data_IF_833508757141
#
_entry.id   IF_833508757141
#
_cell.length_a   1.000
_cell.length_b   1.000
_cell.length_c   1.000
_cell.angle_alpha   90.00
_cell.angle_beta   90.00
_cell.angle_gamma   90.00
#
_symmetry.space_group_name_H-M   'P 1'
#
loop_
_entity.id
_entity.type
_entity.pdbx_description
1 polymer ?
#
# COMPACT_ATOMS: atom_id res chain seq x y z
N UNK A 1 130.02 -4.84 12.49
CA UNK A 1 129.31 -3.78 13.08
C UNK A 1 128.66 -4.47 13.98
N UNK A 2 129.01 -4.12 15.48
CA UNK A 2 128.30 -4.13 16.50
C UNK A 2 126.76 -3.85 16.10
N UNK A 3 126.12 -4.82 17.60
CA UNK A 3 126.17 -5.22 19.05
C UNK A 3 124.67 -5.68 19.41
N UNK A 4 125.08 -7.21 20.55
CA UNK A 4 123.98 -7.57 21.21
C UNK A 4 122.48 -7.35 21.21
N UNK A 5 121.52 -8.17 21.92
CA UNK A 5 121.70 -8.96 22.97
C UNK A 5 120.41 -9.87 23.19
N UNK A 6 120.61 -10.89 23.96
CA UNK A 6 119.48 -12.19 24.39
C UNK A 6 118.72 -11.93 25.17
N UNK A 7 117.87 -12.69 25.07
CA UNK A 7 116.63 -12.70 26.28
C UNK A 7 115.70 -13.46 25.57
N UNK A 8 115.82 -14.62 26.21
CA UNK A 8 115.10 -16.06 26.49
C UNK A 8 113.79 -15.81 27.24
N UNK A 9 112.70 -15.68 27.28
CA UNK A 9 111.79 -15.78 28.58
C UNK A 9 110.46 -16.07 28.24
N UNK A 10 109.59 -17.59 28.87
CA UNK A 10 108.67 -18.04 28.83
C UNK A 10 107.36 -17.18 28.98
N UNK A 11 106.30 -17.58 27.74
CA UNK A 11 105.17 -17.33 28.06
C UNK A 11 104.47 -18.08 29.27
N UNK A 12 103.92 -17.55 29.98
CA UNK A 12 102.94 -18.00 30.96
C UNK A 12 101.57 -17.47 30.81
N UNK A 13 100.47 -18.65 30.55
CA UNK A 13 99.34 -18.29 30.10
C UNK A 13 98.71 -18.02 31.92
N UNK A 14 98.24 -16.92 32.17
CA UNK A 14 97.31 -16.63 33.09
C UNK A 14 96.20 -15.39 32.77
N UNK A 15 94.45 -16.05 33.02
CA UNK A 15 93.72 -14.76 32.60
C UNK A 15 93.49 -13.54 33.20
N UNK A 16 92.89 -13.09 32.23
CA UNK A 16 93.17 -11.16 32.35
C UNK A 16 92.16 -11.29 32.89
N UNK A 17 92.47 -10.70 34.60
CA UNK A 17 91.16 -10.55 35.78
C UNK A 17 90.30 -9.36 35.05
N UNK A 18 89.09 -9.72 35.09
CA UNK A 18 87.93 -8.31 35.00
C UNK A 18 88.31 -7.52 36.30
N UNK A 19 88.00 -5.98 36.14
CA UNK A 19 88.20 -5.16 36.91
C UNK A 19 86.96 -3.99 36.03
N UNK A 20 86.39 -4.16 37.39
CA UNK A 20 84.83 -3.62 36.82
C UNK A 20 85.13 -1.83 37.45
N UNK A 21 84.04 -1.22 37.48
CA UNK A 21 83.44 0.28 37.13
C UNK A 21 83.87 1.34 36.86
N UNK A 22 82.84 1.46 35.46
CA UNK A 22 81.91 3.12 35.08
C UNK A 22 80.76 2.78 35.30
N UNK A 23 80.32 2.88 36.62
CA UNK A 23 78.45 2.69 36.26
C UNK A 23 78.47 4.71 36.50
N UNK A 24 77.93 4.83 35.44
CA UNK A 24 77.10 6.44 35.32
C UNK A 24 75.93 6.45 36.21
N UNK A 25 75.49 7.27 37.01
CA UNK A 25 74.11 6.76 37.47
C UNK A 25 72.90 7.68 36.41
N UNK A 26 72.13 6.48 36.00
CA UNK A 26 70.60 6.96 35.06
C UNK A 26 69.67 6.66 36.24
N UNK A 27 69.23 7.78 36.93
CA UNK A 27 67.72 8.28 36.82
C UNK A 27 66.48 7.24 37.11
N UNK A 28 66.17 7.54 38.69
CA UNK A 28 64.93 6.50 39.40
C UNK A 28 63.93 6.87 38.07
N UNK A 29 63.11 5.39 38.09
CA UNK A 29 62.01 5.15 36.84
C UNK A 29 61.02 4.32 38.15
N UNK A 30 60.42 4.54 38.58
CA UNK A 30 59.61 3.89 39.76
C UNK A 30 58.63 2.75 38.70
N UNK A 31 58.79 1.58 38.33
CA UNK A 31 58.11 0.60 38.09
C UNK A 31 58.30 -0.33 38.12
N UNK A 32 58.59 -0.46 39.28
CA UNK A 32 57.73 -2.65 40.04
C UNK A 32 56.54 -2.55 40.01
N UNK A 33 56.01 -3.60 39.16
CA UNK A 33 54.45 -3.55 39.33
C UNK A 33 54.32 -4.28 40.66
N UNK A 34 53.13 -4.06 41.29
CA UNK A 34 52.20 -4.11 42.56
C UNK A 34 52.16 -5.86 42.77
N UNK A 35 52.73 -6.32 41.45
CA UNK A 35 52.88 -8.05 41.79
C UNK A 35 53.94 -8.62 42.68
N UNK A 36 54.97 -7.38 42.67
CA UNK A 36 56.34 -8.03 43.31
C UNK A 36 56.00 -7.49 45.18
N UNK A 37 55.03 -7.82 45.28
CA UNK A 37 55.06 -7.58 46.92
C UNK A 37 54.36 -8.47 47.75
N UNK A 38 54.01 -9.40 47.48
CA UNK A 38 53.54 -10.88 48.26
C UNK A 38 54.20 -11.82 48.25
N UNK A 39 54.17 -12.72 48.97
CA UNK A 39 54.37 -14.62 48.64
C UNK A 39 54.32 -14.97 47.27
N UNK A 40 55.24 -15.63 46.67
CA UNK A 40 55.12 -16.22 45.37
C UNK A 40 54.00 -17.47 45.18
N UNK A 41 52.74 -16.66 45.38
CA UNK A 41 51.31 -17.96 44.98
C UNK A 41 51.96 -18.88 43.96
N UNK A 42 52.32 -20.06 44.44
CA UNK A 42 52.48 -21.10 43.20
C UNK A 42 51.00 -21.34 42.06
N UNK A 43 49.87 -21.06 42.32
CA UNK A 43 48.90 -20.84 41.60
C UNK A 43 47.91 -19.89 41.60
N UNK A 44 47.55 -18.71 41.22
CA UNK A 44 46.81 -18.15 41.11
C UNK A 44 44.96 -18.28 40.57
N UNK A 45 44.19 -18.14 41.70
CA UNK A 45 42.82 -18.39 41.24
C UNK A 45 42.64 -17.83 40.15
N UNK A 46 42.03 -18.88 39.10
CA UNK A 46 40.84 -18.34 37.91
C UNK A 46 39.92 -17.58 37.63
N UNK A 47 39.86 -16.40 37.63
CA UNK A 47 38.74 -15.38 37.78
C UNK A 47 37.95 -15.82 36.70
N UNK A 48 36.73 -16.61 37.03
CA UNK A 48 35.86 -16.65 35.72
C UNK A 48 34.97 -15.62 35.73
N UNK A 49 35.42 -15.05 34.99
CA UNK A 49 34.71 -13.90 34.08
C UNK A 49 33.48 -13.89 33.41
N UNK A 50 32.26 -13.79 33.19
CA UNK A 50 31.30 -13.80 32.59
C UNK A 50 31.46 -12.81 31.38
N UNK A 51 32.04 -13.67 29.99
CA UNK A 51 32.98 -13.29 29.27
C UNK A 51 31.69 -13.27 28.06
N UNK A 52 32.09 -12.92 26.66
CA UNK A 52 31.37 -13.25 25.34
C UNK A 52 32.43 -14.61 24.99
N UNK A 53 31.72 -15.39 24.33
CA UNK A 53 32.40 -16.19 23.20
C UNK A 53 33.66 -15.76 22.71
N UNK A 54 34.67 -16.42 22.47
CA UNK A 54 35.57 -16.04 21.88
C UNK A 54 35.15 -16.20 20.28
N UNK A 55 34.36 -16.16 20.10
CA UNK A 55 33.88 -15.85 18.15
C UNK A 55 32.37 -14.87 18.66
N UNK A 56 32.07 -14.20 19.35
CA UNK A 56 31.04 -13.19 19.97
C UNK A 56 29.57 -13.68 19.62
N UNK A 57 28.75 -13.04 19.37
CA UNK A 57 27.22 -13.36 19.57
C UNK A 57 26.54 -13.61 17.93
N UNK A 58 26.28 -14.10 17.65
CA UNK A 58 25.59 -14.04 16.29
C UNK A 58 25.03 -13.33 15.81
N UNK A 59 24.75 -12.91 14.42
CA UNK A 59 24.45 -11.09 13.75
C UNK A 59 22.70 -11.18 14.05
N UNK A 60 22.49 -10.13 15.08
CA UNK A 60 20.53 -10.22 15.00
C UNK A 60 20.56 -8.68 14.19
N UNK A 61 19.27 -9.28 13.47
CA UNK A 61 18.98 -8.45 12.40
C UNK A 61 18.25 -7.30 12.71
N UNK A 62 18.96 -5.67 13.11
CA UNK A 62 17.99 -4.85 13.80
C UNK A 62 17.34 -4.10 12.92
N UNK A 63 17.27 -4.60 11.42
CA UNK A 63 16.78 -3.83 10.62
C UNK A 63 15.12 -3.96 9.94
N UNK A 64 14.38 -3.37 10.06
CA UNK A 64 13.02 -3.63 9.29
C UNK A 64 13.08 -4.64 8.04
N UNK A 65 12.48 -5.73 8.35
CA UNK A 65 12.26 -7.03 7.27
C UNK A 65 11.09 -6.55 6.47
N UNK A 66 10.63 -5.68 5.52
CA UNK A 66 9.76 -5.44 4.76
C UNK A 66 9.60 -6.20 3.09
N UNK A 67 9.49 -7.29 3.21
CA UNK A 67 9.14 -7.38 1.74
C UNK A 67 7.93 -7.29 1.17
N UNK A 68 8.56 -6.51 0.14
CA UNK A 68 7.24 -6.12 -1.08
C UNK A 68 6.58 -6.73 -1.79
N UNK A 69 5.35 -7.56 -1.28
CA UNK A 69 4.78 -8.51 -1.67
C UNK A 69 3.59 -8.43 -2.47
N UNK A 70 3.50 -6.49 -2.82
CA UNK A 70 2.55 -6.76 -3.94
C UNK A 70 2.77 -6.96 -5.17
N UNK A 71 1.77 -6.55 -6.65
CA UNK A 71 1.82 -6.64 -7.72
C UNK A 71 2.61 -5.78 -7.70
N UNK A 72 3.30 -5.17 -8.77
CA UNK A 72 4.20 -3.64 -9.13
C UNK A 72 3.08 -2.84 -9.65
N UNK A 73 2.85 -1.89 -9.70
CA UNK A 73 2.09 -0.30 -10.12
C UNK A 73 1.41 -0.58 -11.49
N UNK A 74 2.04 -0.99 -12.05
CA UNK A 74 2.01 -1.43 -13.48
C UNK A 74 0.90 -2.41 -13.86
N UNK A 75 1.02 -3.72 -13.57
CA UNK A 75 0.49 -4.71 -13.16
C UNK A 75 -1.36 -4.59 -13.10
N UNK A 76 -1.18 -3.66 -11.38
CA UNK A 76 -2.60 -3.57 -11.24
C UNK A 76 -3.11 -2.40 -12.07
N UNK A 77 -2.12 -1.65 -12.94
CA UNK A 77 -2.98 -0.44 -13.59
C UNK A 77 -3.61 -1.15 -15.38
N UNK A 78 -3.06 -2.28 -15.32
CA UNK A 78 -3.21 -3.38 -16.56
C UNK A 78 -4.82 -3.55 -16.36
N UNK A 79 -4.55 -4.72 -15.19
CA UNK A 79 -5.71 -5.35 -14.88
C UNK A 79 -7.41 -4.20 -14.35
N UNK A 80 -6.52 -3.33 -13.97
CA UNK A 80 -7.78 -2.37 -13.94
C UNK A 80 -8.23 -2.01 -14.82
N UNK A 81 -7.46 -1.31 -15.83
CA UNK A 81 -7.90 -1.16 -17.18
C UNK A 81 -8.55 -1.64 -17.78
N UNK A 82 -8.15 -2.99 -17.70
CA UNK A 82 -9.18 -4.19 -18.64
C UNK A 82 -10.08 -4.61 -18.33
N UNK A 83 -10.77 -4.82 -16.54
CA UNK A 83 -11.67 -4.55 -16.25
C UNK A 83 -12.72 -3.70 -16.09
N UNK A 84 -12.18 -2.38 -16.37
CA UNK A 84 -13.10 -1.33 -16.73
C UNK A 84 -13.47 -1.34 -17.97
N UNK A 85 -13.17 -1.33 -18.95
CA UNK A 85 -13.05 -1.47 -20.04
C UNK A 85 -14.23 -3.00 -20.55
N UNK A 86 -13.88 -4.24 -20.08
CA UNK A 86 -15.08 -5.07 -20.26
C UNK A 86 -16.03 -4.60 -19.58
N UNK A 87 -16.41 -4.02 -17.84
CA UNK A 87 -17.49 -3.49 -17.62
C UNK A 87 -18.15 -2.50 -18.53
N UNK A 88 -17.46 -1.18 -18.94
CA UNK A 88 -18.35 -0.50 -19.98
C UNK A 88 -18.37 -1.32 -21.38
N UNK A 89 -17.84 -2.03 -21.75
CA UNK A 89 -18.77 -3.30 -22.87
C UNK A 89 -19.77 -3.74 -22.23
N UNK A 90 -19.63 -4.38 -21.45
CA UNK A 90 -21.17 -5.44 -20.81
C UNK A 90 -21.89 -4.38 -20.53
N UNK A 91 -22.17 -2.94 -19.91
CA UNK A 91 -22.69 -1.88 -19.70
C UNK A 91 -23.17 -1.26 -21.12
N UNK A 92 -22.99 -1.24 -22.43
CA UNK A 92 -23.13 -0.95 -23.23
C UNK A 92 -24.55 -1.68 -24.08
N UNK A 93 -23.88 -3.24 -24.01
CA UNK A 93 -24.44 -3.91 -24.28
C UNK A 93 -25.95 -4.16 -23.49
N UNK A 94 -25.77 -4.15 -22.47
CA UNK A 94 -27.06 -4.13 -21.63
C UNK A 94 -27.99 -2.54 -22.03
N UNK A 95 -27.34 -1.21 -22.78
CA UNK A 95 -27.65 -0.62 -23.20
C UNK A 95 -29.05 -0.93 -24.16
N UNK A 96 -27.59 -1.48 -25.36
CA UNK A 96 -28.48 -2.11 -26.42
C UNK A 96 -30.14 -3.38 -26.06
N UNK A 97 -29.71 -3.81 -25.17
CA UNK A 97 -30.92 -4.67 -24.99
C UNK A 97 -32.30 -4.14 -24.00
N UNK A 98 -31.94 -2.80 -23.07
CA UNK A 98 -32.95 -2.26 -22.89
C UNK A 98 -33.47 -1.44 -24.29
N UNK A 99 -33.10 -1.12 -24.82
CA UNK A 99 -33.25 -0.31 -25.76
C UNK A 99 -34.38 -0.91 -27.11
N UNK A 100 -34.00 -2.04 -27.16
CA UNK A 100 -34.86 -2.67 -28.16
C UNK A 100 -35.96 -2.93 -27.15
N UNK A 101 -35.95 -3.20 -25.92
CA UNK A 101 -37.11 -3.53 -24.69
C UNK A 101 -38.34 -2.50 -25.01
N UNK A 102 -37.65 -1.56 -25.01
CA UNK A 102 -38.28 -0.13 -24.95
C UNK A 102 -38.97 0.41 -25.98
N UNK A 103 -38.32 -0.34 -27.72
CA UNK A 103 -38.81 -0.16 -28.71
C UNK A 103 -39.86 -1.05 -28.98
N UNK A 104 -40.10 -2.03 -28.42
CA UNK A 104 -40.79 -3.32 -28.57
C UNK A 104 -41.96 -3.05 -28.24
N UNK A 105 -41.64 -2.27 -26.99
CA UNK A 105 -43.23 -2.07 -25.98
C UNK A 105 -43.71 -0.96 -26.55
N UNK A 106 -43.18 0.18 -27.05
CA UNK A 106 -43.46 1.49 -27.50
C UNK A 106 -44.55 0.91 -29.09
N UNK A 107 -43.89 0.21 -29.35
CA UNK A 107 -44.32 -0.82 -31.13
C UNK A 107 -45.17 -1.10 -30.36
N UNK A 108 -45.51 -2.20 -29.80
CA UNK A 108 -46.97 -2.54 -29.18
C UNK A 108 -47.81 -1.25 -28.62
N UNK A 109 -47.34 -0.75 -27.78
CA UNK A 109 -48.27 0.39 -27.53
C UNK A 109 -49.09 0.71 -28.64
N UNK A 110 -48.34 1.86 -29.36
CA UNK A 110 -49.03 2.70 -30.40
C UNK A 110 -49.56 1.48 -31.75
N UNK A 111 -49.42 0.08 -31.35
CA UNK A 111 -50.55 -0.68 -32.43
C UNK A 111 -51.83 -0.91 -31.55
N UNK A 112 -51.58 -0.82 -30.18
CA UNK A 112 -53.16 -0.82 -29.67
C UNK A 112 -53.68 0.39 -29.30
N UNK A 113 -52.88 1.37 -29.32
CA UNK A 113 -53.76 2.79 -29.04
C UNK A 113 -55.14 3.07 -29.70
N UNK A 114 -55.06 3.01 -31.11
CA UNK A 114 -56.40 3.27 -32.09
C UNK A 114 -57.19 2.53 -31.69
N UNK A 115 -57.59 1.05 -30.92
CA UNK A 115 -58.75 0.63 -30.35
C UNK A 115 -58.86 0.71 -29.12
N UNK A 116 -57.99 0.96 -28.21
CA UNK A 116 -58.65 1.25 -26.74
C UNK A 116 -59.22 2.84 -27.28
N UNK A 117 -58.28 3.76 -27.63
CA UNK A 117 -59.44 5.09 -27.75
C UNK A 117 -60.05 4.76 -28.96
N UNK A 118 -60.64 4.15 -29.70
CA UNK A 118 -61.84 3.73 -30.42
C UNK A 118 -62.85 3.85 -29.17
N UNK A 119 -62.54 2.10 -28.35
CA UNK A 119 -63.31 1.67 -27.72
C UNK A 119 -63.90 3.10 -26.51
N UNK A 120 -62.79 3.79 -25.74
CA UNK A 120 -63.15 5.39 -25.26
C UNK A 120 -63.93 5.99 -25.97
N UNK A 121 -63.91 6.29 -27.31
CA UNK A 121 -64.56 7.48 -27.74
C UNK A 121 -66.15 7.41 -28.09
N UNK A 122 -66.43 6.12 -28.22
CA UNK A 122 -67.62 5.17 -28.38
C UNK A 122 -68.12 5.16 -26.97
N UNK A 123 -67.60 4.60 -25.79
CA UNK A 123 -67.92 4.90 -24.54
C UNK A 123 -68.48 6.37 -24.04
N UNK A 124 -67.50 7.05 -24.28
CA UNK A 124 -67.94 8.69 -23.94
C UNK A 124 -68.53 9.56 -24.63
N UNK A 125 -69.34 9.21 -26.13
CA UNK A 125 -69.96 9.43 -26.92
C UNK A 125 -71.62 8.65 -26.26
N UNK A 126 -71.40 7.70 -26.18
CA UNK A 126 -72.76 6.92 -25.11
C UNK A 126 -73.43 7.93 -24.12
N UNK A 127 -72.23 7.73 -23.55
CA UNK A 127 -72.27 8.69 -21.91
C UNK A 127 -72.89 9.89 -22.43
N UNK A 128 -72.33 10.90 -22.61
CA UNK A 128 -72.42 12.12 -23.39
C UNK A 128 -74.27 12.32 -23.85
N UNK A 129 -74.54 11.74 -24.86
CA UNK A 129 -75.63 11.43 -24.94
C UNK A 129 -77.07 11.09 -24.29
N UNK A 130 -76.29 10.10 -22.97
CA UNK A 130 -77.19 9.96 -21.85
C UNK A 130 -77.18 11.28 -20.66
N UNK A 131 -76.58 11.68 -20.47
CA UNK A 131 -76.00 13.05 -20.11
C UNK A 131 -76.79 14.25 -20.44
N UNK A 132 -77.10 14.37 -21.39
CA UNK A 132 -77.73 15.53 -22.24
C UNK A 132 -78.80 14.90 -22.20
N UNK A 133 -79.48 13.70 -22.31
CA UNK A 133 -81.12 13.33 -22.47
C UNK A 133 -81.57 13.47 -20.87
N UNK A 134 -80.87 13.33 -20.05
CA UNK A 134 -81.35 13.52 -18.93
C UNK A 134 -81.16 14.90 -18.78
N UNK A 135 -80.03 15.62 -18.66
CA UNK A 135 -80.20 17.38 -18.71
C UNK A 135 -81.38 17.88 -19.29
N UNK A 136 -82.07 17.62 -20.57
CA UNK A 136 -83.18 17.64 -21.66
C UNK A 136 -84.38 17.50 -20.20
N UNK A 137 -84.30 16.17 -19.36
CA UNK A 137 -85.71 16.09 -18.83
C UNK A 137 -85.73 16.98 -17.73
N UNK A 138 -84.02 16.93 -17.29
CA UNK A 138 -84.30 18.44 -15.75
C UNK A 138 -84.83 19.58 -16.23
N UNK A 139 -84.46 19.95 -17.33
CA UNK A 139 -84.08 21.30 -17.38
C UNK A 139 -84.86 22.56 -18.14
N UNK A 140 -86.67 21.16 -18.28
CA UNK A 140 -88.02 22.07 -18.88
C UNK A 140 -88.14 22.97 -18.45
N UNK A 141 -88.10 23.52 -17.39
CA UNK A 141 -89.11 24.58 -16.96
C UNK A 141 -88.11 25.99 -17.10
N UNK A 142 -86.94 25.79 -17.49
CA UNK A 142 -85.83 27.03 -17.38
C UNK A 142 -85.65 27.03 -19.31
N UNK A 143 -86.78 28.49 -19.59
CA UNK A 143 -86.48 28.89 -20.83
C UNK A 143 -85.15 29.42 -21.57
N UNK A 144 -83.97 29.82 -20.66
CA UNK A 144 -83.08 30.27 -21.40
C UNK A 144 -82.30 29.40 -21.51
N UNK A 145 -81.97 28.08 -20.83
CA UNK A 145 -81.17 26.53 -21.42
C UNK A 145 -81.16 26.33 -22.61
N UNK A 146 -80.28 26.42 -23.11
CA UNK A 146 -80.24 25.36 -24.70
C UNK A 146 -79.33 24.27 -24.12
N UNK A 147 -79.57 23.09 -24.36
CA UNK A 147 -78.56 21.81 -24.18
C UNK A 147 -77.60 21.66 -25.18
N UNK A 148 -77.74 21.86 -26.46
CA UNK A 148 -76.71 22.02 -27.53
C UNK A 148 -75.62 23.11 -27.84
N UNK A 149 -76.02 24.31 -27.02
CA UNK A 149 -75.16 25.11 -27.15
C UNK A 149 -73.54 25.08 -26.12
N UNK A 150 -72.54 25.53 -27.08
CA UNK A 150 -71.46 25.10 -26.79
C UNK A 150 -70.59 26.19 -25.48
N UNK A 151 -70.81 25.82 -24.07
CA UNK A 151 -69.76 26.81 -23.48
C UNK A 151 -68.47 27.59 -24.68
N UNK A 152 -67.41 27.39 -25.16
CA UNK A 152 -66.64 27.57 -26.13
C UNK A 152 -67.21 27.98 -27.13
N UNK A 153 -67.02 29.33 -27.56
CA UNK A 153 -66.75 30.07 -28.68
C UNK A 153 -66.16 29.99 -29.97
N UNK A 154 -64.92 28.38 -29.42
CA UNK A 154 -63.97 28.30 -30.24
C UNK A 154 -64.18 26.94 -31.50
N UNK A 155 -64.47 27.41 -32.46
CA UNK A 155 -64.87 26.25 -33.41
C UNK A 155 -63.59 25.40 -33.60
N UNK A 156 -63.24 24.06 -33.02
CA UNK A 156 -61.84 23.62 -33.32
C UNK A 156 -61.80 22.63 -34.54
N UNK A 157 -60.94 22.97 -35.79
CA UNK A 157 -60.74 22.52 -37.02
C UNK A 157 -60.17 21.54 -36.46
#
# INVERSE_FOLDING_TARGET
>A
MLSGSRGLFFRSNLPRRQEGDVIRPSNYTNSQPLAAMGPRVSNEPQLIQDMPPKGGYPPIRVRRNLRQRLWGAKTLTIIGTLTMLYGWYKLAQGWAFEEMHKKASKQLHSNMIPFLQGERDIAEAVKNRADKKALDKFMKDSPDFNIDEKFFHVERN
#
